data_IF_861524744048
#
_entry.id   IF_861524744048
#
_cell.length_a   1.000
_cell.length_b   1.000
_cell.length_c   1.000
_cell.angle_alpha   90.00
_cell.angle_beta   90.00
_cell.angle_gamma   90.00
#
_symmetry.space_group_name_H-M   'P 1'
#
loop_
_entity.id
_entity.type
_entity.pdbx_description
1 polymer ?
#
# COMPACT_ATOMS: atom_id res chain seq x y z
N UNK A 1 5.26 -17.24 0.31
CA UNK A 1 5.69 -15.67 1.02
C UNK A 1 4.19 -15.07 1.16
N UNK A 2 4.56 -13.69 1.88
CA UNK A 2 3.49 -12.83 1.89
C UNK A 2 3.51 -11.40 0.89
N UNK A 3 2.71 -11.78 -0.15
CA UNK A 3 2.90 -10.42 -1.03
C UNK A 3 2.35 -9.09 -1.05
N UNK A 4 1.24 -8.85 -0.25
CA UNK A 4 0.44 -7.55 0.14
C UNK A 4 -0.57 -7.68 1.31
N UNK A 5 -0.62 -6.62 2.51
CA UNK A 5 -0.92 -6.50 2.98
C UNK A 5 -2.35 -5.57 3.28
N UNK A 6 -3.64 -6.01 3.15
CA UNK A 6 -4.61 -5.14 3.04
C UNK A 6 -4.88 -4.59 3.94
N UNK A 7 -5.16 -3.43 5.01
CA UNK A 7 -5.20 -2.77 6.01
C UNK A 7 -6.04 -1.47 5.62
N UNK A 8 -6.61 -0.88 7.05
CA UNK A 8 -7.34 0.37 7.35
C UNK A 8 -6.50 1.43 6.91
N UNK A 9 -5.20 1.37 7.44
CA UNK A 9 -4.11 2.44 7.08
C UNK A 9 -4.38 3.23 8.89
N UNK A 10 -4.89 2.05 9.96
CA UNK A 10 -4.38 3.07 10.89
C UNK A 10 -3.28 3.02 11.57
N UNK A 11 -2.55 3.90 12.18
CA UNK A 11 -1.13 4.46 12.32
C UNK A 11 -0.98 2.88 13.40
N UNK A 12 -1.10 2.23 13.88
CA UNK A 12 -0.53 0.94 14.86
C UNK A 12 -0.41 -0.04 14.01
N UNK A 13 -1.64 -0.07 12.55
CA UNK A 13 -1.66 -1.38 11.86
C UNK A 13 -0.12 -1.00 11.04
N UNK A 14 0.00 0.35 10.61
CA UNK A 14 1.57 0.75 9.26
C UNK A 14 2.68 0.55 10.07
N UNK A 15 2.28 0.75 11.84
CA UNK A 15 3.95 0.10 12.09
C UNK A 15 4.42 -0.76 12.41
N UNK A 16 3.25 -2.09 11.82
CA UNK A 16 3.73 -3.63 12.55
C UNK A 16 3.77 -4.38 10.98
N UNK A 17 4.04 -3.18 9.73
CA UNK A 17 4.04 -4.34 8.36
C UNK A 17 5.36 -4.33 8.11
N UNK A 18 6.99 -4.12 8.48
CA UNK A 18 7.77 -4.52 8.92
C UNK A 18 8.32 -4.96 7.36
N UNK A 19 8.30 -4.27 6.07
CA UNK A 19 8.15 -4.75 5.02
C UNK A 19 7.43 -4.78 4.02
N UNK A 20 6.46 -5.14 4.75
CA UNK A 20 5.23 -5.72 3.36
C UNK A 20 4.59 -4.97 2.88
N UNK A 21 4.40 -4.67 1.70
CA UNK A 21 3.65 -4.10 0.50
C UNK A 21 2.51 -3.68 1.35
N UNK A 22 1.75 -2.47 1.14
CA UNK A 22 -0.20 -1.99 1.55
C UNK A 22 -0.60 -2.26 0.39
N UNK A 23 -2.16 -2.36 0.90
CA UNK A 23 -3.10 -2.50 -0.31
C UNK A 23 -4.06 -1.50 1.37
N UNK A 24 -4.37 0.13 0.93
CA UNK A 24 -4.90 0.79 2.38
C UNK A 24 -6.28 0.86 1.86
N UNK A 25 -7.04 0.47 2.35
CA UNK A 25 -8.63 0.68 2.65
C UNK A 25 -9.04 1.73 3.48
N UNK A 26 -8.95 3.03 3.51
CA UNK A 26 -9.44 4.00 4.43
C UNK A 26 -10.91 4.27 4.85
N UNK A 27 -10.97 4.16 6.03
CA UNK A 27 -12.56 3.98 6.20
C UNK A 27 -13.11 5.10 7.44
N UNK A 28 -11.72 5.98 7.75
CA UNK A 28 -12.46 6.82 8.82
C UNK A 28 -11.12 7.90 9.46
N UNK A 29 -11.06 8.80 9.94
CA UNK A 29 -10.01 9.36 10.85
C UNK A 29 -8.76 9.78 10.04
N UNK A 30 -7.80 9.61 10.84
CA UNK A 30 -6.61 10.10 10.25
C UNK A 30 -6.36 8.76 9.12
N UNK A 31 -6.45 7.97 9.06
CA UNK A 31 -6.70 6.65 7.93
C UNK A 31 -6.56 7.07 6.04
N UNK A 32 -7.24 8.07 5.71
CA UNK A 32 -7.21 8.68 4.87
C UNK A 32 -5.93 9.72 4.32
N UNK A 33 -5.17 10.00 4.85
CA UNK A 33 -4.12 11.12 5.23
C UNK A 33 -3.01 10.00 5.31
N UNK A 34 -3.01 8.76 5.62
CA UNK A 34 -1.70 7.98 6.38
C UNK A 34 -1.99 7.24 4.52
N UNK A 35 -3.21 6.89 3.91
CA UNK A 35 -3.19 6.25 3.31
C UNK A 35 -2.62 7.20 1.55
N UNK A 36 -3.12 8.42 1.66
CA UNK A 36 -2.62 9.30 0.62
C UNK A 36 -0.60 9.91 1.05
N UNK A 37 -0.52 9.73 1.99
CA UNK A 37 0.93 9.42 2.55
C UNK A 37 1.90 8.54 2.01
N UNK A 38 1.43 7.37 1.79
CA UNK A 38 1.92 6.22 1.76
C UNK A 38 2.32 5.72 0.00
N UNK A 39 0.96 6.48 -0.47
CA UNK A 39 1.02 6.11 -1.91
C UNK A 39 1.29 7.03 -2.77
N UNK A 40 1.83 7.64 -2.16
CA UNK A 40 3.12 9.07 -2.47
C UNK A 40 3.65 8.91 -3.47
N UNK A 41 3.76 9.53 -4.79
CA UNK A 41 5.02 9.34 -5.59
C UNK A 41 6.24 10.41 -5.05
N UNK A 42 7.39 9.96 -5.63
CA UNK A 42 7.87 8.84 -6.56
C UNK A 42 7.97 7.67 -5.96
N UNK A 43 8.08 7.12 -4.62
CA UNK A 43 8.41 6.12 -4.09
C UNK A 43 7.65 5.58 -2.95
N UNK A 44 6.37 5.31 -3.67
CA UNK A 44 5.19 4.26 -2.95
C UNK A 44 5.32 3.14 -1.94
N UNK A 45 4.84 3.06 -1.23
CA UNK A 45 5.07 1.65 0.02
C UNK A 45 3.73 0.94 -0.55
N UNK A 46 2.39 1.54 -0.52
CA UNK A 46 1.05 1.11 -0.96
C UNK A 46 0.14 1.82 -1.89
N UNK A 47 -0.40 0.84 -2.24
CA UNK A 47 -1.83 1.42 -3.17
C UNK A 47 -2.81 1.42 -2.24
N UNK A 48 -3.80 2.92 -2.53
CA UNK A 48 -4.37 3.19 -1.91
C UNK A 48 -5.89 3.26 -3.23
N UNK A 49 -7.32 2.67 -2.03
CA UNK A 49 -8.34 2.38 -2.87
C UNK A 49 -8.86 4.17 -2.42
N UNK A 50 -10.01 4.11 -3.24
CA UNK A 50 -10.64 5.34 -3.60
C UNK A 50 -12.19 5.10 -3.71
N UNK A 51 -13.01 4.18 -4.39
CA UNK A 51 -14.49 4.46 -4.36
C UNK A 51 -14.93 3.58 -3.29
N UNK A 52 -14.41 3.10 -2.28
CA UNK A 52 -14.72 2.20 -1.33
C UNK A 52 -14.87 3.45 0.01
N UNK A 53 -14.78 4.65 -0.34
CA UNK A 53 -15.17 5.81 1.07
C UNK A 53 -16.86 5.56 0.54
N UNK A 54 -17.51 6.41 1.70
CA UNK A 54 -19.23 6.57 1.81
C UNK A 54 -19.53 7.59 2.24
N UNK A 55 -20.52 7.81 2.26
CA UNK A 55 -21.47 9.38 2.62
C UNK A 55 -20.46 10.46 2.36
N UNK A 56 -19.94 11.30 3.56
CA UNK A 56 -19.38 12.38 3.80
C UNK A 56 -17.93 12.52 2.87
N UNK A 57 -17.58 11.56 2.56
CA UNK A 57 -16.17 11.43 1.94
C UNK A 57 -16.75 11.50 0.10
N UNK A 58 -17.65 12.16 -0.34
CA UNK A 58 -17.69 11.89 -1.73
C UNK A 58 -16.82 13.37 -1.95
N UNK A 59 -16.89 13.01 -3.60
CA UNK A 59 -17.22 14.21 -4.50
C UNK A 59 -15.38 13.88 -5.20
N UNK A 60 -15.09 15.11 -5.44
CA UNK A 60 -13.90 14.97 -6.17
C UNK A 60 -12.28 14.48 -5.47
N UNK A 61 -11.43 13.95 -5.78
CA UNK A 61 -9.90 13.99 -5.12
C UNK A 61 -9.28 14.87 -5.34
N UNK A 62 -9.50 16.00 -4.07
CA UNK A 62 -8.41 17.05 -4.10
C UNK A 62 -7.35 17.19 -4.53
N UNK A 63 -6.30 15.66 -4.65
CA UNK A 63 -5.04 15.68 -5.57
C UNK A 63 -4.99 14.57 -6.96
N UNK A 64 -6.06 13.77 -6.69
CA UNK A 64 -5.85 12.70 -8.19
C UNK A 64 -7.39 13.38 -9.27
N UNK A 65 -8.65 14.38 -8.96
CA UNK A 65 -8.87 14.89 -9.59
C UNK A 65 -10.45 13.85 -9.69
N UNK A 66 -10.05 12.25 -9.76
CA UNK A 66 -11.11 11.44 -9.96
C UNK A 66 -12.08 11.76 -8.57
N UNK A 67 -13.37 11.40 -9.73
CA UNK A 67 -14.68 11.24 -8.67
C UNK A 67 -14.79 10.21 -7.84
N UNK A 68 -15.48 10.59 -6.72
CA UNK A 68 -15.30 9.40 -5.31
C UNK A 68 -16.91 9.07 -5.32
N UNK A 69 -17.50 8.43 -6.07
CA UNK A 69 -19.13 7.86 -6.07
C UNK A 69 -19.32 7.14 -4.82
N UNK A 70 -18.65 6.48 -4.60
CA UNK A 70 -18.71 5.30 -3.07
C UNK A 70 -19.70 3.88 -3.38
N UNK A 71 -20.37 4.19 -4.66
CA UNK A 71 -20.70 2.70 -5.81
C UNK A 71 -19.98 1.24 -4.99
N UNK A 72 -20.86 0.52 -5.15
CA UNK A 72 -20.58 -0.89 -4.98
C UNK A 72 -19.82 -1.73 -5.86
N UNK A 73 -20.42 -0.82 -7.56
CA UNK A 73 -19.80 -0.93 -8.68
C UNK A 73 -18.37 -0.65 -8.75
N UNK A 74 -18.46 0.62 -8.52
CA UNK A 74 -17.20 1.35 -8.82
C UNK A 74 -16.27 0.53 -7.93
N UNK A 75 -16.16 0.50 -6.32
CA UNK A 75 -15.35 0.22 -5.59
C UNK A 75 -15.04 -1.76 -6.39
N UNK A 76 -15.93 -2.29 -6.61
CA UNK A 76 -15.82 -3.53 -7.66
C UNK A 76 -14.79 -3.50 -8.80
N UNK A 77 -14.69 -1.96 -9.31
CA UNK A 77 -13.94 -2.25 -10.51
C UNK A 77 -12.44 -1.82 -10.22
N UNK A 78 -12.49 -0.82 -9.16
CA UNK A 78 -11.38 -0.38 -8.32
C UNK A 78 -10.85 -1.37 -7.88
N UNK A 79 -11.43 -2.59 -7.31
CA UNK A 79 -10.51 -3.37 -6.94
C UNK A 79 -9.89 -4.08 -7.58
N UNK A 80 -10.87 -4.60 -8.99
CA UNK A 80 -9.86 -5.48 -10.11
C UNK A 80 -8.91 -4.23 -10.32
N UNK A 81 -9.12 -3.26 -10.70
CA UNK A 81 -7.23 -2.49 -11.29
C UNK A 81 -6.43 -2.40 -10.78
N UNK A 82 -6.66 -2.65 -9.14
CA UNK A 82 -5.88 -2.60 -7.88
C UNK A 82 -5.20 -4.04 -8.02
N UNK A 83 -6.07 -5.23 -8.20
CA UNK A 83 -5.34 -6.88 -8.78
C UNK A 83 -4.34 -6.02 -9.78
N UNK A 84 -4.37 -5.92 -11.27
CA UNK A 84 -3.90 -5.98 -12.30
C UNK A 84 -2.24 -4.56 -12.06
N UNK A 85 -2.76 -3.48 -10.95
CA UNK A 85 -1.29 -2.49 -10.73
C UNK A 85 -0.71 -3.12 -9.50
N UNK A 86 -1.10 -4.09 -8.92
CA UNK A 86 -0.39 -5.24 -7.92
C UNK A 86 0.30 -6.40 -8.90
N UNK A 87 0.14 -6.89 -9.45
CA UNK A 87 0.86 -7.52 -10.55
C UNK A 87 1.67 -7.16 -11.77
N UNK A 88 1.54 -6.08 -11.90
CA UNK A 88 2.33 -5.12 -12.84
C UNK A 88 3.58 -4.44 -12.53
N UNK A 89 3.72 -3.47 -13.07
CA UNK A 89 5.05 -2.92 -12.82
C UNK A 89 5.23 -1.93 -11.80
N UNK A 90 4.17 -1.44 -11.57
CA UNK A 90 3.90 -0.55 -10.25
C UNK A 90 3.99 -1.88 -8.87
N UNK A 91 3.61 -2.72 -9.01
CA UNK A 91 3.79 -3.91 -7.69
C UNK A 91 4.53 -4.33 -7.96
N UNK A 92 5.10 -5.00 -8.59
CA UNK A 92 6.76 -5.17 -8.46
C UNK A 92 7.75 -4.13 -7.84
N UNK A 93 7.53 -3.08 -8.59
CA UNK A 93 8.51 -1.80 -8.29
C UNK A 93 8.50 -1.98 -6.69
N UNK A 94 7.48 -1.51 -6.12
CA UNK A 94 6.87 -2.01 -4.63
C UNK A 94 7.17 -3.08 -3.75
N UNK A 95 6.87 -3.81 -4.22
CA UNK A 95 7.76 -5.28 -3.71
C UNK A 95 9.29 -5.45 -4.01
N UNK A 96 10.01 -4.79 -5.03
CA UNK A 96 10.99 -5.47 -5.18
C UNK A 96 12.13 -4.35 -4.28
N UNK A 97 11.98 -3.15 -4.26
CA UNK A 97 12.88 -2.04 -3.40
C UNK A 97 12.85 -2.81 -1.95
N UNK A 98 11.92 -3.62 -1.36
CA UNK A 98 11.65 -4.17 -0.09
C UNK A 98 11.71 -5.32 -0.04
N UNK A 99 12.11 -6.25 -1.08
CA UNK A 99 12.96 -7.37 -1.31
C UNK A 99 14.23 -7.46 -1.13
N UNK A 100 15.12 -6.43 -1.67
CA UNK A 100 16.39 -6.69 -1.79
C UNK A 100 17.29 -6.76 -0.59
N UNK A 101 16.35 -6.00 0.56
CA UNK A 101 17.05 -5.63 1.59
C UNK A 101 17.04 -7.14 2.63
N UNK A 102 16.22 -7.88 2.71
CA UNK A 102 16.49 -9.24 3.06
C UNK A 102 17.35 -10.35 3.10
N UNK A 103 18.31 -10.12 2.34
CA UNK A 103 19.11 -11.85 1.95
C UNK A 103 20.21 -10.90 1.28
N UNK A 104 21.07 -10.68 2.36
CA UNK A 104 22.52 -10.80 2.30
C UNK A 104 23.00 -10.59 4.06
N UNK A 105 22.99 -11.46 4.33
CA UNK A 105 23.58 -10.83 5.84
C UNK A 105 23.73 -12.42 6.97
N UNK A 106 24.01 -13.98 6.16
CA UNK A 106 24.48 -14.85 7.02
C UNK A 106 25.59 -15.58 6.15
N UNK A 107 26.43 -15.36 6.01
CA UNK A 107 27.38 -16.75 5.94
C UNK A 107 29.18 -15.79 6.38
N UNK A 108 29.88 -16.19 6.95
CA UNK A 108 31.37 -15.75 6.90
C UNK A 108 32.30 -15.09 7.90
N UNK A 109 31.68 -14.96 9.47
CA UNK A 109 33.28 -15.21 10.15
C UNK A 109 33.31 -15.82 10.68
N UNK A 110 34.17 -16.74 10.25
CA UNK A 110 34.80 -17.76 10.77
C UNK A 110 35.97 -16.84 11.76
N UNK A 111 35.50 -17.90 12.96
CA UNK A 111 37.20 -17.70 13.94
C UNK A 111 38.46 -17.72 13.68
N UNK A 112 39.23 -16.69 14.51
CA UNK A 112 40.48 -16.42 14.08
C UNK A 112 41.57 -16.05 15.18
N UNK A 113 41.24 -16.88 16.48
CA UNK A 113 41.79 -16.13 17.58
C UNK A 113 43.43 -17.08 17.71
N UNK A 114 44.14 -16.00 18.38
CA UNK A 114 45.70 -16.98 18.76
C UNK A 114 46.50 -17.41 17.51
#
# INVERSE_FOLDING_TARGET
AIGWFLTHGGFKCIGLTQGIPLIIWPLAAEQPVNAALLAQDPYPVAIKLFQIRTSEQLGPSLRSGIAITGSVGDAVVEFKHTFEVVRGEKGSFICGEYGDGIGEGAEGRGDGGA
#
